data_IF_377709529712
#
_entry.id   IF_377709529712
#
_cell.length_a   1.000
_cell.length_b   1.000
_cell.length_c   1.000
_cell.angle_alpha   90.00
_cell.angle_beta   90.00
_cell.angle_gamma   90.00
#
_symmetry.space_group_name_H-M   'P 1'
#
loop_
_entity.id
_entity.type
_entity.pdbx_description
1 polymer ?
#
# COMPACT_ATOMS: atom_id res chain seq x y z
N UNK A 1 13.43 29.08 9.09
CA UNK A 1 14.28 28.15 8.40
C UNK A 1 12.89 28.50 7.58
N UNK A 2 13.27 28.59 6.11
CA UNK A 2 12.32 28.89 4.69
C UNK A 2 12.05 27.47 4.39
N UNK A 3 10.48 26.94 3.70
CA UNK A 3 9.95 25.77 3.70
C UNK A 3 10.25 25.77 2.11
N UNK A 4 11.19 25.16 1.21
CA UNK A 4 11.63 25.06 0.23
C UNK A 4 10.33 23.91 -0.85
N UNK A 5 9.29 24.28 -1.47
CA UNK A 5 8.52 23.83 -2.27
C UNK A 5 8.76 22.39 -3.09
N UNK A 6 8.73 21.04 -2.08
CA UNK A 6 8.47 20.08 -2.67
C UNK A 6 7.53 20.17 -3.44
N UNK A 7 6.72 20.37 -4.58
CA UNK A 7 5.47 19.73 -5.83
C UNK A 7 4.24 19.89 -5.35
N UNK A 8 3.93 20.63 -4.04
CA UNK A 8 2.34 20.21 -3.27
C UNK A 8 2.08 22.13 -2.91
N UNK A 9 0.87 22.06 -2.88
CA UNK A 9 0.43 23.80 -2.62
C UNK A 9 0.74 23.88 -1.03
N UNK A 10 0.99 25.08 -0.78
CA UNK A 10 1.62 25.37 0.76
C UNK A 10 0.86 24.95 1.79
N UNK A 11 -0.51 24.81 1.40
CA UNK A 11 -1.70 24.68 2.85
C UNK A 11 -1.50 22.71 2.85
N UNK A 12 -0.95 21.79 2.03
CA UNK A 12 -1.02 20.33 2.30
C UNK A 12 0.40 20.36 3.27
N UNK A 13 1.73 20.77 3.19
CA UNK A 13 2.56 20.38 4.14
C UNK A 13 2.32 21.03 5.76
N UNK A 14 1.65 22.20 5.48
CA UNK A 14 1.35 22.52 6.77
C UNK A 14 0.03 21.64 7.52
N UNK A 15 -0.70 20.81 6.62
CA UNK A 15 -1.54 19.70 7.55
C UNK A 15 -0.81 18.85 7.50
N UNK A 16 0.31 18.06 6.75
CA UNK A 16 0.90 17.10 7.28
C UNK A 16 1.76 17.05 8.21
N UNK A 17 2.11 18.45 8.30
CA UNK A 17 2.91 18.85 9.80
C UNK A 17 1.75 18.33 10.99
N UNK A 18 0.99 19.22 10.76
CA UNK A 18 -0.02 18.90 11.97
C UNK A 18 -0.64 18.00 12.00
N UNK A 19 -0.63 17.07 11.00
CA UNK A 19 -1.12 15.66 11.58
C UNK A 19 0.33 14.76 12.28
N UNK A 20 1.02 15.02 11.61
CA UNK A 20 2.70 14.31 12.89
C UNK A 20 2.35 14.90 14.25
N UNK A 21 1.99 16.33 14.16
CA UNK A 21 1.92 16.88 16.01
C UNK A 21 0.14 15.74 16.28
N UNK A 22 -0.20 15.84 15.57
CA UNK A 22 -1.89 15.28 16.54
C UNK A 22 -0.99 13.42 16.70
N UNK A 23 -0.14 12.95 15.65
CA UNK A 23 -0.30 11.23 15.69
C UNK A 23 0.99 11.34 17.00
N UNK A 24 2.23 12.75 17.07
CA UNK A 24 2.72 12.01 17.87
C UNK A 24 2.53 12.64 19.48
N UNK A 25 1.07 12.79 19.37
CA UNK A 25 0.66 13.09 20.63
C UNK A 25 0.81 14.47 20.95
N UNK A 26 2.02 15.41 20.63
CA UNK A 26 2.04 16.91 21.00
C UNK A 26 0.58 17.70 21.04
N UNK A 27 -0.49 17.39 20.00
CA UNK A 27 -1.98 17.71 19.84
C UNK A 27 -2.52 16.69 20.68
N UNK A 28 -3.69 16.93 21.67
CA UNK A 28 -4.28 15.57 22.43
C UNK A 28 -5.78 15.89 21.65
N UNK A 29 -6.29 14.77 21.72
CA UNK A 29 -7.77 14.67 21.37
C UNK A 29 -8.41 15.42 22.22
N UNK A 30 -9.41 16.22 21.66
CA UNK A 30 -10.29 17.39 22.56
C UNK A 30 -9.23 18.42 22.62
N UNK A 31 -8.28 18.88 22.08
CA UNK A 31 -7.70 20.28 22.52
C UNK A 31 -8.02 20.84 21.66
N UNK A 32 -8.05 22.23 21.48
CA UNK A 32 -8.39 23.57 20.86
C UNK A 32 -7.32 23.58 19.97
N UNK A 33 -7.36 23.29 18.48
CA UNK A 33 -6.30 23.65 17.12
C UNK A 33 -5.92 25.47 17.44
N UNK A 34 -4.71 25.97 17.69
CA UNK A 34 -4.33 27.29 17.30
C UNK A 34 -5.39 27.84 16.11
N UNK A 35 -5.63 28.72 16.18
CA UNK A 35 -6.75 29.76 15.75
C UNK A 35 -5.90 30.01 13.99
N UNK A 36 -6.66 30.11 13.29
CA UNK A 36 -5.95 30.67 11.51
C UNK A 36 -4.92 31.37 11.48
N UNK A 37 -5.29 32.66 12.62
CA UNK A 37 -4.03 33.85 12.56
C UNK A 37 -2.50 33.41 13.15
N UNK A 38 -2.97 32.51 14.07
CA UNK A 38 -1.72 31.81 14.84
C UNK A 38 -1.35 30.89 13.94
N UNK A 39 -2.14 29.99 13.67
CA UNK A 39 -0.96 29.04 12.26
C UNK A 39 -0.48 30.01 10.89
N UNK A 40 -1.40 31.15 10.80
CA UNK A 40 -0.96 31.60 9.62
C UNK A 40 0.79 32.52 10.01
N UNK A 41 0.60 33.14 10.87
CA UNK A 41 2.16 33.53 11.66
C UNK A 41 2.95 32.61 12.03
N UNK A 42 2.21 31.14 12.69
CA UNK A 42 3.62 30.42 12.99
C UNK A 42 4.05 29.59 11.52
N UNK A 43 3.50 29.33 10.62
CA UNK A 43 3.97 29.09 9.44
C UNK A 43 4.43 30.17 7.92
N UNK A 44 4.17 31.52 8.57
CA UNK A 44 4.70 32.35 7.75
C UNK A 44 3.81 32.20 6.36
N UNK A 45 3.42 32.35 6.19
CA UNK A 45 2.09 32.18 5.42
C UNK A 45 0.56 32.73 5.68
N UNK A 46 0.17 32.94 4.30
CA UNK A 46 -1.42 33.81 4.53
C UNK A 46 -2.08 32.97 5.62
N UNK A 47 -3.36 33.95 5.87
CA UNK A 47 -4.25 33.26 6.39
C UNK A 47 -5.17 32.74 5.33
N UNK A 48 -5.48 32.37 4.20
CA UNK A 48 -5.84 31.92 3.53
C UNK A 48 -5.40 30.59 3.28
N UNK A 49 -4.07 30.50 3.46
CA UNK A 49 -3.59 29.25 2.94
C UNK A 49 -4.03 28.24 4.45
N UNK A 50 -3.57 29.28 5.48
CA UNK A 50 -3.66 28.40 6.82
C UNK A 50 -5.10 27.91 6.71
N UNK A 51 -6.12 28.68 6.73
CA UNK A 51 -7.74 28.26 6.56
C UNK A 51 -7.78 27.10 5.98
N UNK A 52 -6.95 27.08 4.54
CA UNK A 52 -7.15 26.05 3.67
C UNK A 52 -6.73 24.52 4.07
N UNK A 53 -5.62 24.89 5.09
CA UNK A 53 -5.07 23.69 5.61
C UNK A 53 -5.66 23.39 7.18
N UNK A 54 -6.24 23.90 7.75
CA UNK A 54 -7.51 23.73 8.14
C UNK A 54 -8.70 22.97 7.57
N UNK A 55 -9.21 23.49 7.19
CA UNK A 55 -9.99 22.77 5.71
C UNK A 55 -9.72 21.29 5.42
N UNK A 56 -8.13 21.25 4.89
CA UNK A 56 -8.38 20.02 4.72
C UNK A 56 -7.81 18.81 5.81
N UNK A 57 -7.45 19.49 7.16
CA UNK A 57 -7.54 18.69 8.22
C UNK A 57 -8.91 18.34 8.78
N UNK A 58 -9.75 18.82 8.63
CA UNK A 58 -11.20 18.89 8.97
C UNK A 58 -11.78 18.00 8.04
N UNK A 59 -11.54 17.88 6.17
CA UNK A 59 -11.56 17.49 5.60
C UNK A 59 -11.33 15.76 5.28
N UNK A 60 -9.82 15.69 6.39
CA UNK A 60 -9.39 14.30 6.24
C UNK A 60 -9.31 13.46 7.58
N UNK A 61 -10.35 14.03 8.44
CA UNK A 61 -10.86 12.99 9.76
C UNK A 61 -9.93 13.55 11.08
N UNK A 62 -9.05 14.47 10.93
CA UNK A 62 -8.20 14.93 11.81
C UNK A 62 -8.37 15.92 12.93
N UNK A 63 -9.10 16.91 12.34
CA UNK A 63 -10.09 17.85 13.13
C UNK A 63 -12.01 18.31 12.96
N UNK A 64 -12.10 18.57 13.97
CA UNK A 64 -13.32 18.96 13.99
C UNK A 64 -13.96 20.60 13.96
N UNK A 65 -14.43 21.23 13.57
CA UNK A 65 -14.79 22.85 13.64
C UNK A 65 -16.01 23.12 13.96
N UNK A 66 -16.36 23.90 15.34
CA UNK A 66 -17.71 24.18 15.67
C UNK A 66 -17.37 25.20 15.36
N UNK A 67 -19.01 26.07 14.51
CA UNK A 67 -18.93 27.20 14.80
C UNK A 67 -19.06 28.13 16.02
N UNK A 68 -18.27 29.70 15.81
CA UNK A 68 -17.69 30.54 17.41
C UNK A 68 -17.08 29.70 18.33
N UNK A 69 -16.31 28.26 18.42
CA UNK A 69 -15.70 27.64 19.39
C UNK A 69 -14.26 27.76 18.27
N UNK A 70 -14.48 27.45 17.69
CA UNK A 70 -12.86 27.05 17.11
C UNK A 70 -13.27 26.17 16.26
N UNK A 71 -11.38 25.31 16.48
CA UNK A 71 -11.45 23.71 16.03
C UNK A 71 -10.69 22.80 16.97
N UNK A 72 -11.17 22.11 16.87
CA UNK A 72 -10.88 20.64 17.93
C UNK A 72 -9.85 19.50 17.38
N UNK A 73 -9.13 19.14 17.77
CA UNK A 73 -8.80 17.41 17.30
C UNK A 73 -9.54 16.56 17.97
N UNK A 74 -9.43 15.70 16.77
CA UNK A 74 -10.20 14.30 17.01
C UNK A 74 -9.36 13.57 17.72
N UNK A 75 -10.15 12.39 18.37
CA UNK A 75 -9.75 11.05 18.79
C UNK A 75 -9.66 10.62 17.74
N UNK A 76 -8.41 9.98 17.00
CA UNK A 76 -7.86 8.99 16.27
C UNK A 76 -8.22 7.64 16.74
N UNK A 77 -8.51 6.39 15.85
CA UNK A 77 -7.92 5.08 16.16
C UNK A 77 -6.87 4.93 16.18
N UNK A 78 -6.86 3.99 17.11
CA UNK A 78 -4.66 3.87 17.41
C UNK A 78 -4.10 3.17 16.17
N UNK A 79 -3.64 4.14 16.06
CA UNK A 79 -2.63 4.55 14.57
C UNK A 79 -2.89 3.46 12.95
N UNK A 80 -3.86 3.96 12.31
CA UNK A 80 -3.65 3.39 11.08
C UNK A 80 -2.03 2.97 10.40
N UNK A 81 -2.21 1.93 10.01
CA UNK A 81 -1.06 1.07 9.76
C UNK A 81 -0.18 1.63 8.97
N UNK A 82 0.75 2.41 9.42
CA UNK A 82 1.56 3.19 8.26
C UNK A 82 1.61 2.95 6.81
N UNK A 83 1.14 3.84 5.33
CA UNK A 83 0.68 3.55 3.73
C UNK A 83 2.25 2.81 3.52
N UNK A 84 3.48 2.90 3.56
CA UNK A 84 4.79 2.69 3.30
C UNK A 84 4.84 1.45 3.63
N UNK A 85 4.34 1.08 5.05
CA UNK A 85 4.23 -0.51 5.61
C UNK A 85 3.45 -1.28 4.59
N UNK A 86 1.84 -0.96 4.79
CA UNK A 86 0.90 -1.47 3.51
C UNK A 86 1.71 -1.68 2.44
N UNK A 87 2.27 -0.87 1.58
CA UNK A 87 3.13 -0.90 0.42
C UNK A 87 3.73 -1.89 0.16
N UNK A 88 4.85 -1.88 1.12
CA UNK A 88 6.08 -2.48 1.52
C UNK A 88 5.23 -3.88 1.55
N UNK A 89 4.10 -4.72 2.83
CA UNK A 89 3.69 -5.57 2.48
C UNK A 89 2.57 -6.30 0.89
N UNK A 90 2.08 -5.12 0.56
CA UNK A 90 1.82 -5.67 -0.41
C UNK A 90 3.09 -6.21 -1.64
N UNK A 91 4.17 -5.27 -1.67
CA UNK A 91 5.09 -5.49 -2.68
C UNK A 91 5.88 -7.44 -2.25
N UNK A 92 6.08 -7.29 -1.28
CA UNK A 92 6.34 -8.91 -1.00
C UNK A 92 5.41 -10.08 -0.88
N UNK A 93 3.91 -9.55 -0.98
CA UNK A 93 2.90 -10.61 -1.44
C UNK A 93 3.17 -10.89 -2.28
N UNK A 94 2.97 -10.08 -3.76
CA UNK A 94 3.39 -10.23 -4.84
C UNK A 94 4.71 -10.63 -5.48
N UNK A 95 5.43 -10.39 -4.58
CA UNK A 95 6.74 -11.65 -5.03
C UNK A 95 6.95 -12.86 -4.62
N UNK A 96 6.17 -13.08 -3.68
CA UNK A 96 5.57 -14.26 -3.13
C UNK A 96 4.87 -15.26 -4.36
N UNK A 97 3.94 -14.72 -4.38
CA UNK A 97 2.88 -14.94 -5.69
C UNK A 97 3.58 -15.73 -7.20
N UNK A 98 4.89 -14.91 -7.37
CA UNK A 98 5.44 -14.95 -8.33
C UNK A 98 6.27 -16.02 -8.26
N UNK A 99 7.06 -16.88 -7.25
CA UNK A 99 7.76 -17.50 -7.08
C UNK A 99 7.30 -18.86 -6.83
N UNK A 100 5.76 -18.60 -6.17
CA UNK A 100 4.63 -19.47 -6.25
C UNK A 100 4.51 -20.01 -7.23
N UNK A 101 4.18 -19.15 -8.58
CA UNK A 101 3.43 -20.10 -10.02
C UNK A 101 4.80 -19.82 -10.51
N UNK A 102 5.94 -19.62 -10.27
CA UNK A 102 7.04 -20.49 -11.26
C UNK A 102 7.18 -22.11 -10.53
N UNK A 103 7.08 -22.30 -9.49
CA UNK A 103 7.03 -23.55 -9.25
C UNK A 103 5.89 -24.43 -9.20
N UNK A 104 5.24 -23.91 -9.41
CA UNK A 104 3.58 -24.73 -9.77
C UNK A 104 3.89 -24.96 -11.61
N UNK A 105 4.46 -24.51 -12.40
CA UNK A 105 4.38 -24.26 -13.78
C UNK A 105 5.40 -25.26 -13.77
N UNK A 106 6.92 -24.80 -13.05
CA UNK A 106 7.99 -26.34 -13.28
C UNK A 106 7.32 -27.63 -12.95
N UNK A 107 6.41 -27.83 -12.04
CA UNK A 107 5.68 -28.98 -11.41
C UNK A 107 5.11 -29.54 -12.15
N UNK A 108 4.75 -28.89 -13.57
CA UNK A 108 3.41 -28.85 -14.15
C UNK A 108 4.20 -29.59 -15.15
N UNK A 109 5.38 -29.01 -15.88
CA UNK A 109 6.33 -29.55 -16.76
C UNK A 109 6.58 -30.76 -16.39
N UNK A 110 7.32 -30.90 -15.33
CA UNK A 110 8.10 -32.16 -15.04
C UNK A 110 7.12 -33.49 -15.29
N UNK A 111 5.95 -33.41 -14.63
CA UNK A 111 4.81 -34.09 -14.98
C UNK A 111 4.24 -34.36 -15.83
N UNK A 112 4.07 -33.47 -16.59
CA UNK A 112 3.49 -33.37 -18.31
C UNK A 112 4.63 -34.50 -18.89
N UNK A 113 6.56 -33.71 -18.74
CA UNK A 113 7.51 -34.81 -19.44
C UNK A 113 7.23 -36.52 -18.85
N UNK A 114 7.40 -36.50 -17.75
CA UNK A 114 7.08 -38.01 -17.29
C UNK A 114 6.11 -38.65 -17.73
N UNK A 115 4.83 -37.89 -18.05
CA UNK A 115 3.60 -38.95 -18.73
C UNK A 115 4.11 -39.06 -20.19
N UNK A 116 4.57 -38.03 -21.09
CA UNK A 116 4.64 -38.11 -22.19
C UNK A 116 6.00 -39.13 -22.55
N UNK A 117 7.15 -39.12 -21.93
CA UNK A 117 8.32 -40.33 -21.58
C UNK A 117 7.35 -41.43 -21.50
N UNK A 118 6.32 -42.20 -20.40
CA UNK A 118 5.61 -43.51 -20.18
C UNK A 118 5.09 -43.44 -21.27
N UNK A 119 4.50 -42.78 -22.04
CA UNK A 119 3.62 -43.10 -23.34
C UNK A 119 4.19 -43.44 -24.54
N UNK A 120 5.75 -43.04 -24.62
CA UNK A 120 6.27 -43.11 -25.61
C UNK A 120 7.21 -44.90 -25.33
N UNK A 121 7.37 -44.96 -24.30
CA UNK A 121 7.89 -46.02 -23.73
C UNK A 121 7.28 -47.48 -23.73
N UNK A 122 5.32 -47.15 -23.68
CA UNK A 122 4.30 -48.21 -23.86
C UNK A 122 4.14 -48.10 -25.76
N UNK A 123 4.38 -47.41 -26.00
CA UNK A 123 4.43 -47.29 -27.79
C UNK A 123 5.53 -48.16 -28.14
N UNK A 124 6.40 -48.02 -28.13
CA UNK A 124 7.80 -48.45 -28.41
C UNK A 124 7.79 -50.41 -27.80
N UNK A 125 6.90 -50.69 -26.69
CA UNK A 125 7.21 -52.20 -26.47
C UNK A 125 5.70 -52.77 -27.19
N UNK A 126 4.59 -52.10 -27.60
CA UNK A 126 3.82 -52.30 -28.33
C UNK A 126 4.25 -53.05 -29.66
N UNK A 127 4.97 -52.20 -30.27
CA UNK A 127 5.87 -51.90 -31.77
C UNK A 127 6.59 -53.35 -31.60
N UNK A 128 7.61 -53.61 -30.27
CA UNK A 128 8.21 -54.92 -30.15
C UNK A 128 7.36 -56.37 -30.32
N UNK A 129 6.60 -55.97 -29.88
CA UNK A 129 5.06 -57.00 -29.91
C UNK A 129 4.74 -57.63 -31.27
N UNK A 130 4.55 -56.31 -31.50
CA UNK A 130 4.22 -57.06 -33.04
C UNK A 130 4.75 -57.11 -33.62
N UNK A 131 6.10 -56.71 -33.93
CA UNK A 131 7.24 -57.65 -34.65
C UNK A 131 7.58 -58.86 -34.15
N UNK A 132 7.29 -58.92 -33.22
CA UNK A 132 7.69 -60.88 -32.43
C UNK A 132 6.79 -61.18 -33.06
N UNK A 133 5.35 -60.68 -32.84
CA UNK A 133 4.61 -61.31 -34.13
C UNK A 133 4.38 -62.01 -35.29
N UNK A 134 4.75 -60.61 -35.60
CA UNK A 134 4.94 -61.12 -37.56
C UNK A 134 6.03 -61.83 -37.79
N UNK A 135 6.75 -61.89 -37.56
CA UNK A 135 8.44 -63.09 -37.47
C UNK A 135 7.62 -64.33 -36.97
N UNK A 136 6.87 -64.82 -36.06
CA UNK A 136 6.16 -66.19 -36.00
C UNK A 136 5.45 -66.85 -36.96
N UNK A 137 4.54 -66.09 -37.92
CA UNK A 137 4.20 -66.53 -38.93
C UNK A 137 4.51 -67.15 -40.13
#
# INVERSE_FOLDING_TARGET
MQLSPSAGHPYRAIADQLIGEIRAGRLKPDEQLQSVRELAKRFGVTVATAQRAVAQLVTDGYVTSVPGLGSFVRELPAAEPDDQGLADQVRELRSEIVALRERIDGAEQEQAAALRAGLDAVHERLAQVEEAQRGAS
#
